data_IF_575001865257
#
_entry.id   IF_575001865257
#
_cell.length_a   1.000
_cell.length_b   1.000
_cell.length_c   1.000
_cell.angle_alpha   90.00
_cell.angle_beta   90.00
_cell.angle_gamma   90.00
#
_symmetry.space_group_name_H-M   'P 1'
#
loop_
_entity.id
_entity.type
_entity.pdbx_description
1 polymer ?
#
# COMPACT_ATOMS: atom_id res chain seq x y z
N UNK A 1 -4.73 4.53 -9.02
CA UNK A 1 -3.98 3.92 -7.93
C UNK A 1 -2.43 4.86 -8.58
N UNK A 2 -2.09 5.32 -7.42
CA UNK A 2 -0.78 6.18 -7.35
C UNK A 2 0.50 5.60 -6.78
N UNK A 3 1.67 5.57 -7.27
CA UNK A 3 2.87 5.15 -6.96
C UNK A 3 4.03 5.96 -6.66
N UNK A 4 4.27 5.62 -5.64
CA UNK A 4 5.68 7.22 -5.14
C UNK A 4 6.46 6.16 -4.86
N UNK A 5 7.68 6.65 -5.45
CA UNK A 5 8.93 5.88 -4.60
C UNK A 5 10.33 7.30 -4.57
N UNK A 6 10.91 6.93 -4.37
CA UNK A 6 11.95 8.00 -3.67
C UNK A 6 13.25 7.24 -2.73
N UNK A 7 13.73 8.19 -2.64
CA UNK A 7 15.16 8.19 -1.70
C UNK A 7 14.88 8.68 0.03
N UNK A 8 14.93 7.39 1.18
CA UNK A 8 14.84 8.54 2.23
C UNK A 8 16.41 8.59 2.98
N UNK A 9 16.57 9.68 3.61
CA UNK A 9 17.66 9.99 4.25
C UNK A 9 17.19 11.04 5.75
N UNK A 10 17.13 9.81 6.97
CA UNK A 10 16.75 10.55 8.16
C UNK A 10 18.22 9.76 8.82
N UNK A 11 18.58 11.26 8.90
CA UNK A 11 20.10 11.05 10.00
C UNK A 11 20.93 9.60 10.63
N UNK A 12 20.49 9.22 11.69
CA UNK A 12 20.60 8.14 12.21
C UNK A 12 19.91 6.88 11.99
N UNK A 13 18.93 7.27 11.40
CA UNK A 13 17.54 6.21 10.95
C UNK A 13 17.34 5.35 9.54
N UNK A 14 18.12 6.18 8.51
CA UNK A 14 18.38 5.71 7.43
C UNK A 14 19.06 6.52 6.47
N UNK A 15 19.90 5.59 5.42
CA UNK A 15 20.68 6.15 4.78
C UNK A 15 20.51 6.16 3.17
N UNK A 16 20.19 6.82 2.14
CA UNK A 16 19.60 6.58 0.62
C UNK A 16 18.29 5.27 0.71
N UNK A 17 17.89 5.05 1.38
CA UNK A 17 17.14 3.66 1.65
C UNK A 17 15.72 4.13 0.80
N UNK A 18 15.25 3.03 0.41
CA UNK A 18 13.94 2.88 -0.63
C UNK A 18 12.77 3.68 0.60
N UNK A 19 12.39 4.73 -0.02
CA UNK A 19 11.05 5.00 0.13
C UNK A 19 10.20 5.12 -1.35
N UNK A 20 8.99 3.88 -0.36
CA UNK A 20 7.35 3.92 -1.44
C UNK A 20 5.96 4.40 -0.45
N UNK A 21 5.14 5.12 -1.25
CA UNK A 21 3.82 5.52 -0.63
C UNK A 21 2.96 5.40 -1.92
N UNK A 22 1.84 4.41 -1.96
CA UNK A 22 0.69 3.41 -2.78
C UNK A 22 -0.23 4.01 -1.98
N UNK A 23 -0.93 5.06 -3.16
CA UNK A 23 -3.02 5.28 -3.13
C UNK A 23 -3.21 4.38 -3.43
N UNK A 24 -4.15 3.27 -3.19
CA UNK A 24 -5.02 2.26 -4.35
C UNK A 24 -5.76 3.28 -4.90
N UNK A 25 -6.51 4.06 -4.45
CA UNK A 25 -7.70 5.05 -5.56
C UNK A 25 -7.04 6.62 -5.51
N UNK A 26 -7.95 7.23 -5.15
CA UNK A 26 -7.78 8.78 -5.09
C UNK A 26 -7.03 9.23 -3.70
N UNK A 27 -7.21 10.45 -3.44
CA UNK A 27 -6.68 11.50 -2.93
C UNK A 27 -7.82 11.96 -1.67
N UNK A 28 -8.83 11.13 -1.78
CA UNK A 28 -10.30 11.49 -1.09
C UNK A 28 -9.87 11.01 0.53
N UNK A 29 -10.60 12.06 2.06
CA UNK A 29 -10.66 11.16 3.38
C UNK A 29 -11.03 10.26 3.37
N UNK A 30 -10.39 9.35 4.12
CA UNK A 30 -10.74 8.31 4.46
C UNK A 30 -9.53 6.91 3.61
N UNK A 31 -9.58 7.52 2.14
CA UNK A 31 -9.04 6.64 1.81
C UNK A 31 -7.92 5.65 1.91
N UNK A 32 -7.65 4.71 1.53
CA UNK A 32 -6.60 3.84 2.20
C UNK A 32 -5.35 4.10 1.52
N UNK A 33 -3.96 4.37 2.50
CA UNK A 33 -2.47 4.51 1.99
C UNK A 33 -1.60 3.46 2.16
N UNK A 34 -0.86 3.16 2.17
CA UNK A 34 0.25 2.35 2.08
C UNK A 34 1.32 3.13 1.82
N UNK A 35 2.54 2.64 3.18
CA UNK A 35 3.66 3.65 3.02
C UNK A 35 4.73 2.57 3.61
N UNK A 36 6.13 2.66 3.38
CA UNK A 36 6.97 1.83 3.78
C UNK A 36 8.43 2.33 3.15
N UNK A 37 9.60 1.84 4.41
CA UNK A 37 10.69 1.98 3.92
C UNK A 37 11.42 1.06 4.78
N UNK A 38 13.47 0.89 4.59
CA UNK A 38 14.06 0.28 5.44
C UNK A 38 14.68 1.62 6.08
N UNK A 39 14.96 1.04 7.31
CA UNK A 39 16.09 1.81 8.38
C UNK A 39 17.45 1.38 8.34
N UNK A 40 18.30 2.06 8.95
CA UNK A 40 19.59 1.58 8.70
C UNK A 40 20.05 0.30 8.95
N UNK A 41 19.44 0.06 10.39
CA UNK A 41 19.61 -1.30 11.14
C UNK A 41 18.77 -2.57 10.15
N UNK A 42 18.26 -2.26 8.63
CA UNK A 42 17.46 -3.46 7.95
C UNK A 42 16.57 -3.05 8.46
N UNK A 43 15.50 -2.90 9.63
CA UNK A 43 13.91 -3.04 9.88
C UNK A 43 13.36 -2.71 8.67
N UNK A 44 12.33 -2.93 8.36
CA UNK A 44 11.51 -2.49 7.59
C UNK A 44 10.41 -1.93 8.40
N UNK A 45 10.03 -0.75 8.12
CA UNK A 45 8.49 0.57 7.91
C UNK A 45 7.50 0.11 7.31
N UNK A 46 6.52 -0.70 7.84
CA UNK A 46 5.49 -0.79 6.95
C UNK A 46 3.90 0.06 7.69
N UNK A 47 3.50 0.82 6.55
CA UNK A 47 2.31 1.60 7.46
C UNK A 47 0.62 1.23 6.33
N UNK A 48 0.19 0.88 7.36
CA UNK A 48 -1.12 1.16 6.13
C UNK A 48 -2.02 1.86 7.15
N UNK A 49 -2.89 3.03 6.82
CA UNK A 49 -3.15 3.90 7.20
C UNK A 49 -4.45 3.71 6.17
N UNK A 50 -5.39 5.50 6.45
CA UNK A 50 -5.76 6.16 5.99
C UNK A 50 -6.19 7.60 5.80
N UNK A 51 -6.11 8.22 4.77
CA UNK A 51 -6.19 9.45 4.63
C UNK A 51 -7.18 10.58 6.06
N UNK A 52 -6.61 10.84 6.47
CA UNK A 52 -6.94 11.98 8.08
C UNK A 52 -7.25 13.30 7.57
N UNK A 53 -7.04 13.85 6.62
CA UNK A 53 -6.83 14.95 6.52
C UNK A 53 -6.36 15.57 4.86
N UNK A 54 -7.35 16.45 4.16
CA UNK A 54 -7.33 16.83 3.34
C UNK A 54 -7.16 18.58 3.45
N UNK A 55 -6.42 18.94 3.13
CA UNK A 55 -6.07 20.50 2.71
C UNK A 55 -6.15 21.19 1.62
N UNK A 56 -7.25 21.68 0.75
CA UNK A 56 -6.82 21.68 -0.80
C UNK A 56 -5.94 23.11 -0.82
N UNK A 57 -6.20 24.04 0.05
CA UNK A 57 -5.36 25.31 -0.09
C UNK A 57 -4.51 25.20 0.21
N UNK A 58 -3.36 24.06 0.91
CA UNK A 58 -2.10 23.83 1.14
C UNK A 58 -1.31 22.86 0.37
N UNK A 59 -2.32 22.55 -0.49
CA UNK A 59 -1.96 21.11 -1.37
C UNK A 59 -1.85 19.63 -0.90
N UNK A 60 -2.18 19.91 0.43
CA UNK A 60 -1.69 19.18 1.33
C UNK A 60 -2.70 18.16 1.91
N UNK A 61 -1.87 16.27 2.85
CA UNK A 61 -2.74 15.25 2.81
C UNK A 61 -1.88 14.67 4.10
N UNK A 62 -2.83 14.36 5.05
CA UNK A 62 -2.39 13.66 6.78
C UNK A 62 -2.41 12.62 5.98
N UNK A 63 -1.87 11.36 7.03
CA UNK A 63 -2.05 10.11 6.71
C UNK A 63 -1.99 9.69 8.47
N UNK A 64 -2.64 9.01 8.71
CA UNK A 64 -2.69 9.09 10.28
C UNK A 64 -1.95 7.62 9.59
N UNK A 65 -1.01 7.10 10.48
CA UNK A 65 -0.30 5.76 10.42
C UNK A 65 -0.23 5.45 12.23
N UNK A 66 0.47 4.48 12.30
CA UNK A 66 1.09 3.76 13.61
C UNK A 66 1.07 4.94 15.13
N UNK A 67 1.06 4.38 15.64
CA UNK A 67 1.61 4.99 17.07
C UNK A 67 2.72 5.35 16.92
N UNK A 68 3.90 4.45 16.09
CA UNK A 68 5.30 5.08 16.04
C UNK A 68 5.26 6.05 15.02
N UNK A 69 4.74 6.63 14.14
CA UNK A 69 4.88 7.15 12.33
C UNK A 69 3.94 8.08 12.07
N UNK A 70 3.56 8.97 11.89
CA UNK A 70 3.26 9.68 10.86
C UNK A 70 3.46 10.53 9.43
N UNK A 71 2.83 10.58 8.80
CA UNK A 71 3.39 11.68 7.31
C UNK A 71 2.06 12.22 7.00
N UNK A 72 2.71 13.32 6.79
CA UNK A 72 2.20 14.67 6.04
C UNK A 72 2.90 15.02 4.34
N UNK A 73 1.82 14.96 3.49
CA UNK A 73 1.99 14.80 1.75
C UNK A 73 1.80 16.28 1.44
N UNK A 74 2.56 16.86 0.79
CA UNK A 74 2.59 18.04 0.27
C UNK A 74 2.66 17.93 -1.46
N UNK A 75 1.70 18.01 -2.36
CA UNK A 75 2.13 18.40 -3.89
C UNK A 75 2.54 19.55 -4.35
N UNK A 76 3.81 19.64 -5.30
CA UNK A 76 3.94 21.21 -5.33
C UNK A 76 3.10 21.52 -5.65
N UNK A 77 2.95 23.20 -6.10
CA UNK A 77 2.89 23.87 -6.46
C UNK A 77 2.86 23.71 -8.02
N UNK A 78 1.94 23.84 -8.81
CA UNK A 78 2.26 24.17 -10.74
C UNK A 78 2.19 22.67 -11.12
N UNK A 79 2.35 21.25 -10.30
CA UNK A 79 2.21 19.83 -10.99
C UNK A 79 0.69 19.56 -10.88
N UNK A 80 0.40 20.22 -11.65
CA UNK A 80 -1.65 19.61 -11.85
C UNK A 80 -2.01 17.86 -11.97
N UNK A 81 -0.89 17.48 -12.70
CA UNK A 81 -0.62 15.66 -12.53
C UNK A 81 -0.04 14.99 -11.29
N UNK A 82 -0.01 15.56 -10.53
CA UNK A 82 0.95 15.04 -9.36
C UNK A 82 2.05 14.21 -9.08
N UNK A 83 3.07 14.56 -10.17
CA UNK A 83 3.54 13.49 -10.63
C UNK A 83 4.56 13.73 -9.47
N UNK A 84 4.61 13.94 -8.85
CA UNK A 84 5.87 14.62 -7.08
C UNK A 84 5.02 14.79 -6.10
N UNK A 85 5.65 14.37 -5.10
CA UNK A 85 5.03 14.49 -3.91
C UNK A 85 6.48 14.96 -2.73
N UNK A 86 6.08 15.72 -1.78
CA UNK A 86 7.05 15.69 -0.51
C UNK A 86 6.20 14.48 0.15
N UNK A 87 6.74 13.95 0.81
CA UNK A 87 5.98 13.08 2.33
C UNK A 87 7.21 13.84 3.31
N UNK A 88 6.61 14.40 4.44
CA UNK A 88 6.98 14.37 5.85
C UNK A 88 7.16 13.89 6.80
N UNK A 89 8.15 12.81 7.72
CA UNK A 89 7.77 11.81 8.49
C UNK A 89 8.18 11.91 9.40
N UNK A 90 7.07 11.62 10.88
CA UNK A 90 7.91 12.06 12.01
C UNK A 90 7.46 10.99 12.64
N UNK A 91 8.89 10.90 13.64
CA UNK A 91 9.21 9.73 14.46
C UNK A 91 8.06 9.77 16.19
N UNK A 92 7.56 8.92 16.47
CA UNK A 92 6.11 9.20 17.30
C UNK A 92 5.06 10.40 17.03
N UNK A 93 4.02 10.33 17.64
CA UNK A 93 2.99 10.48 17.47
C UNK A 93 3.01 12.26 17.59
N UNK A 94 3.19 12.89 16.14
CA UNK A 94 3.46 13.91 16.28
C UNK A 94 3.75 15.20 17.53
N UNK A 95 4.95 14.60 18.09
CA UNK A 95 5.87 14.57 18.81
C UNK A 95 6.39 16.49 18.61
N UNK A 96 5.65 17.46 18.91
CA UNK A 96 6.08 18.85 17.91
C UNK A 96 7.33 19.07 18.07
N UNK A 97 7.88 18.61 19.15
CA UNK A 97 9.28 18.68 19.09
C UNK A 97 10.85 18.29 18.25
N UNK A 98 10.06 17.13 17.59
CA UNK A 98 10.96 16.64 16.07
C UNK A 98 10.82 17.09 14.96
N UNK A 99 11.82 17.37 14.50
CA UNK A 99 11.62 18.00 13.33
C UNK A 99 11.03 16.23 12.00
N UNK A 100 10.06 17.03 11.34
CA UNK A 100 10.32 15.86 10.34
C UNK A 100 11.39 15.66 9.43
N UNK A 101 11.29 14.34 8.34
CA UNK A 101 12.31 14.15 8.01
C UNK A 101 11.34 14.03 6.50
N UNK A 102 11.75 14.91 5.76
CA UNK A 102 10.99 15.57 4.52
C UNK A 102 11.71 14.42 3.40
N UNK A 103 11.41 14.21 2.40
CA UNK A 103 11.67 13.54 1.01
C UNK A 103 10.60 13.99 0.02
N UNK A 104 11.07 14.02 -1.42
CA UNK A 104 10.59 14.05 -2.20
C UNK A 104 10.89 13.09 -2.88
N UNK A 105 9.28 12.43 -3.49
CA UNK A 105 8.75 11.22 -4.23
C UNK A 105 8.50 11.49 -5.76
N UNK A 106 8.78 10.58 -6.38
CA UNK A 106 8.41 10.66 -7.96
C UNK A 106 7.62 9.64 -8.26
N UNK A 107 6.47 10.43 -8.80
CA UNK A 107 5.54 8.68 -9.48
C UNK A 107 5.84 8.27 -10.66
N UNK A 108 6.32 6.96 -9.69
CA UNK A 108 6.83 5.76 -10.62
C UNK A 108 5.75 5.03 -11.62
N UNK A 109 4.95 4.94 -11.12
CA UNK A 109 3.23 4.21 -12.13
C UNK A 109 1.85 4.75 -11.16
N UNK A 110 1.17 4.92 -12.57
CA UNK A 110 -0.21 5.55 -12.15
C UNK A 110 -1.22 4.32 -12.83
N UNK A 111 -1.84 3.87 -12.51
CA UNK A 111 -3.16 3.23 -13.35
C UNK A 111 -4.00 4.02 -13.33
N UNK A 112 -4.24 4.87 -14.34
CA UNK A 112 -5.41 5.26 -14.55
C UNK A 112 -6.26 4.56 -15.03
N UNK A 113 -7.64 4.58 -15.10
CA UNK A 113 -8.57 3.62 -15.23
C UNK A 113 -8.99 2.46 -15.75
N UNK A 114 -8.14 3.42 -17.50
CA UNK A 114 -8.24 2.16 -18.88
C UNK A 114 -7.22 1.65 -19.06
N UNK A 115 -7.43 0.16 -18.37
CA UNK A 115 -6.66 -0.87 -18.98
C UNK A 115 -6.81 -1.32 -20.53
N UNK A 116 -6.16 -1.70 -21.30
CA UNK A 116 -6.49 -1.85 -22.33
C UNK A 116 -6.17 -3.32 -22.94
N UNK A 117 -6.81 -4.76 -23.11
CA UNK A 117 -6.61 -5.39 -23.53
C UNK A 117 -7.31 -5.89 -24.97
N UNK A 118 -6.08 -5.95 -26.01
CA UNK A 118 -6.56 -6.00 -27.08
C UNK A 118 -7.52 -4.38 -27.67
N UNK A 119 -8.45 -5.07 -28.35
CA UNK A 119 -10.05 -3.71 -28.65
C UNK A 119 -10.56 -3.48 -27.04
N UNK A 120 -10.77 -4.22 -26.22
CA UNK A 120 -11.19 -3.47 -25.18
C UNK A 120 -11.13 -2.97 -23.98
N UNK A 121 -11.30 -1.60 -23.87
CA UNK A 121 -11.38 -1.25 -22.75
C UNK A 121 -11.58 -1.22 -21.49
N UNK A 122 -11.34 -1.80 -20.07
CA UNK A 122 -11.98 -1.98 -19.04
C UNK A 122 -11.56 -1.23 -18.01
N UNK A 123 -12.60 -0.76 -17.24
CA UNK A 123 -12.25 0.33 -15.79
C UNK A 123 -11.31 -0.75 -15.04
N UNK A 124 -10.79 -0.14 -14.45
CA UNK A 124 -9.84 -0.93 -13.46
C UNK A 124 -10.06 -1.09 -12.08
N UNK A 125 -10.44 -2.16 -11.81
CA UNK A 125 -10.79 -2.29 -10.31
C UNK A 125 -10.19 -1.59 -9.18
N UNK A 126 -10.71 -0.29 -8.91
CA UNK A 126 -9.41 0.50 -7.58
C UNK A 126 -8.95 -0.37 -6.61
N UNK A 127 -8.91 -1.20 -6.16
CA UNK A 127 -7.97 -1.66 -5.19
C UNK A 127 -7.50 -3.01 -5.88
N UNK A 128 -5.80 -2.91 -5.13
CA UNK A 128 -4.87 -3.35 -5.48
C UNK A 128 -4.12 -4.18 -4.56
N UNK A 129 -3.98 -5.22 -4.50
CA UNK A 129 -3.76 -5.89 -3.23
C UNK A 129 -1.99 -5.74 -3.12
N UNK A 130 -1.27 -5.20 -2.37
CA UNK A 130 -0.18 -5.30 -1.78
C UNK A 130 0.35 -6.26 -0.97
N UNK A 131 1.42 -6.98 -1.52
CA UNK A 131 2.23 -8.10 -0.76
C UNK A 131 3.55 -6.91 -0.61
N UNK A 132 4.46 -7.44 0.51
CA UNK A 132 5.71 -7.19 1.26
C UNK A 132 6.32 -8.37 1.71
N UNK A 133 7.79 -8.25 1.37
CA UNK A 133 8.80 -9.35 2.08
C UNK A 133 10.24 -8.65 1.70
N UNK A 134 11.20 -9.52 2.13
CA UNK A 134 12.40 -9.79 1.84
C UNK A 134 13.25 -10.43 0.88
N UNK A 135 13.86 -9.87 0.16
CA UNK A 135 14.85 -9.89 -0.96
C UNK A 135 16.14 -10.00 -0.43
N UNK A 136 16.63 -11.25 -0.54
CA UNK A 136 18.09 -11.70 -0.64
C UNK A 136 18.23 -12.79 -1.64
N UNK A 137 19.40 -11.92 -2.74
CA UNK A 137 19.56 -12.79 -3.78
C UNK A 137 20.49 -13.84 -3.59
N UNK A 138 21.22 -14.83 -4.18
CA UNK A 138 22.44 -15.97 -4.00
C UNK A 138 23.65 -15.27 -4.21
N UNK A 139 23.81 -14.52 -5.07
CA UNK A 139 24.73 -13.79 -5.39
C UNK A 139 25.12 -12.23 -5.06
N UNK A 140 24.09 -12.19 -3.63
CA UNK A 140 24.42 -10.99 -2.75
C UNK A 140 24.03 -9.24 -2.95
N UNK A 141 23.90 -9.25 -4.56
CA UNK A 141 23.37 -7.82 -5.28
C UNK A 141 22.21 -7.20 -4.30
N UNK A 142 21.14 -7.90 -3.55
CA UNK A 142 20.22 -7.52 -2.56
C UNK A 142 20.38 -8.57 -1.12
N UNK A 143 20.45 -7.91 0.06
CA UNK A 143 20.89 -8.22 1.14
C UNK A 143 19.74 -7.62 2.48
N UNK A 144 18.67 -8.86 2.44
CA UNK A 144 17.70 -8.05 3.42
C UNK A 144 17.18 -6.96 2.68
N UNK A 145 16.71 -6.86 1.91
CA UNK A 145 16.58 -5.81 0.98
C UNK A 145 14.68 -5.46 0.98
N UNK A 146 13.66 -4.37 0.91
CA UNK A 146 12.62 -4.45 0.96
C UNK A 146 12.03 -4.80 -0.66
N UNK A 147 10.84 -6.19 -0.74
CA UNK A 147 10.43 -6.58 -1.87
C UNK A 147 8.87 -5.75 -1.72
N UNK A 148 8.30 -5.12 -2.58
CA UNK A 148 6.87 -4.86 -2.47
C UNK A 148 6.13 -5.39 -3.95
N UNK A 149 5.50 -6.38 -3.95
CA UNK A 149 4.30 -6.36 -4.99
C UNK A 149 3.26 -6.13 -4.95
N UNK A 150 2.36 -5.30 -6.27
CA UNK A 150 1.36 -4.70 -6.29
C UNK A 150 1.02 -5.71 -7.65
N UNK A 151 -0.64 -6.36 -7.13
CA UNK A 151 -1.48 -6.82 -8.07
C UNK A 151 -3.06 -6.64 -8.10
N UNK A 152 -3.47 -6.18 -9.00
CA UNK A 152 -5.23 -6.45 -8.97
C UNK A 152 -5.62 -6.86 -7.95
N UNK A 153 -6.58 -6.51 -7.66
CA UNK A 153 -7.51 -7.34 -6.54
C UNK A 153 -7.77 -8.15 -7.67
N UNK A 154 -8.74 -8.13 -8.94
CA UNK A 154 -9.12 -9.09 -9.68
C UNK A 154 -8.09 -9.65 -10.76
N UNK A 155 -7.59 -10.84 -10.69
CA UNK A 155 -6.43 -11.03 -11.35
C UNK A 155 -6.73 -12.11 -12.64
N UNK A 156 -6.82 -11.30 -13.71
CA UNK A 156 -7.10 -11.72 -15.04
C UNK A 156 -5.99 -11.67 -16.10
N UNK A 157 -5.80 -12.31 -17.07
CA UNK A 157 -4.51 -12.05 -17.82
C UNK A 157 -4.48 -11.20 -18.79
N UNK A 158 -3.02 -10.69 -18.74
CA UNK A 158 -3.20 -9.57 -19.26
C UNK A 158 -3.26 -7.89 -18.22
N UNK A 159 -3.70 -8.20 -16.73
CA UNK A 159 -3.90 -7.27 -15.69
C UNK A 159 -2.40 -6.68 -15.56
N UNK A 160 -2.32 -5.35 -15.27
CA UNK A 160 -0.87 -4.83 -14.54
C UNK A 160 -0.52 -4.90 -13.29
N UNK A 161 0.68 -5.27 -12.95
CA UNK A 161 1.25 -5.38 -11.87
C UNK A 161 2.71 -5.00 -11.62
N UNK A 162 2.85 -4.75 -10.72
CA UNK A 162 4.26 -4.01 -10.17
C UNK A 162 5.26 -5.09 -9.30
N UNK A 163 6.23 -4.71 -9.34
CA UNK A 163 6.98 -5.01 -8.50
C UNK A 163 8.20 -4.19 -8.16
N UNK A 164 8.65 -3.71 -6.84
CA UNK A 164 9.82 -2.78 -5.89
C UNK A 164 10.98 -3.37 -5.46
N UNK A 165 11.53 -3.18 -5.57
CA UNK A 165 12.93 -3.76 -4.23
C UNK A 165 14.11 -2.49 -4.60
N UNK A 166 15.28 -2.55 -4.62
CA UNK A 166 16.71 -1.69 -4.08
C UNK A 166 17.73 -2.86 -4.19
N UNK A 167 18.55 -2.29 -4.95
CA UNK A 167 19.64 -3.15 -5.10
C UNK A 167 20.84 -3.14 -3.73
N UNK A 168 21.59 -3.65 -3.08
CA UNK A 168 22.07 -3.45 -1.95
C UNK A 168 24.07 -3.08 -2.39
N UNK A 169 24.03 -3.20 -3.62
CA UNK A 169 25.17 -2.55 -3.89
C UNK A 169 24.46 -1.29 -4.76
N UNK A 170 25.03 -0.22 -4.58
CA UNK A 170 24.82 0.96 -5.37
C UNK A 170 23.04 1.52 -4.84
N UNK A 171 22.68 1.10 -4.12
CA UNK A 171 21.11 1.82 -3.59
C UNK A 171 20.33 2.12 -4.98
N UNK A 172 20.63 1.03 -5.71
CA UNK A 172 19.73 1.46 -6.93
C UNK A 172 18.21 0.82 -6.67
N UNK A 173 17.37 2.01 -6.66
CA UNK A 173 16.02 1.26 -6.89
C UNK A 173 15.78 0.32 -8.02
N UNK A 174 14.97 -0.37 -8.09
CA UNK A 174 13.94 -1.51 -9.21
C UNK A 174 13.10 -1.21 -9.27
N UNK A 175 12.90 -0.77 -10.73
CA UNK A 175 11.12 -1.08 -10.69
C UNK A 175 10.67 -1.59 -12.29
N UNK A 176 9.77 -2.74 -12.00
CA UNK A 176 9.70 -3.77 -12.82
C UNK A 176 7.91 -3.61 -12.83
N UNK A 177 7.38 -3.15 -13.92
CA UNK A 177 6.11 -3.24 -14.40
C UNK A 177 5.97 -4.26 -15.10
N UNK A 178 4.87 -5.19 -15.28
CA UNK A 178 4.45 -6.42 -16.10
C UNK A 178 2.89 -6.69 -16.27
N UNK A 179 2.40 -7.78 -16.60
CA UNK A 179 0.79 -7.99 -16.77
C UNK A 179 0.97 -9.78 -16.33
N UNK A 180 0.13 -10.32 -15.43
CA UNK A 180 -0.30 -11.39 -15.04
C UNK A 180 -0.39 -12.50 -16.55
N UNK A 181 0.22 -13.28 -16.57
CA UNK A 181 0.03 -14.57 -17.81
C UNK A 181 -1.20 -15.23 -17.98
N UNK A 182 -1.25 -15.58 -16.61
CA UNK A 182 -1.98 -16.97 -16.40
C UNK A 182 -2.79 -17.00 -14.97
N UNK A 183 -3.56 -17.65 -15.28
CA UNK A 183 -4.44 -17.58 -13.72
C UNK A 183 -4.40 -19.07 -13.18
N UNK A 184 -4.32 -19.97 -13.97
CA UNK A 184 -3.71 -21.46 -13.31
C UNK A 184 -2.86 -21.83 -12.80
N UNK A 185 -3.02 -21.27 -11.71
CA UNK A 185 -2.08 -21.31 -10.65
C UNK A 185 -0.59 -20.21 -10.43
N UNK A 186 -1.28 -19.13 -10.87
CA UNK A 186 -0.86 -17.69 -10.98
C UNK A 186 0.48 -17.76 -11.36
N UNK A 187 0.74 -18.01 -12.94
CA UNK A 187 1.96 -17.54 -13.01
C UNK A 187 2.28 -16.39 -13.54
N UNK A 188 2.73 -15.33 -13.01
CA UNK A 188 2.83 -14.32 -12.80
C UNK A 188 4.53 -14.12 -13.64
N UNK A 189 4.21 -13.08 -14.87
CA UNK A 189 5.72 -13.75 -15.88
C UNK A 189 6.07 -12.36 -15.96
N UNK A 190 6.83 -11.52 -15.77
CA UNK A 190 7.23 -10.20 -16.05
C UNK A 190 8.18 -9.94 -16.96
N UNK A 191 8.35 -9.08 -17.70
CA UNK A 191 9.23 -8.93 -18.56
C UNK A 191 9.60 -7.68 -19.23
N UNK A 192 10.56 -7.04 -18.44
CA UNK A 192 11.06 -5.52 -18.27
C UNK A 192 11.45 -5.63 -19.64
N UNK A 193 11.38 -4.16 -20.69
CA UNK A 193 11.91 -4.02 -21.59
C UNK A 193 13.88 -3.70 -21.50
N UNK A 194 14.10 -3.91 -20.56
CA UNK A 194 15.90 -3.65 -20.83
C UNK A 194 16.55 -5.10 -19.56
N UNK A 195 15.78 -5.54 -18.91
CA UNK A 195 16.01 -7.42 -18.16
C UNK A 195 15.02 -8.06 -18.38
N UNK A 196 15.44 -9.21 -18.14
CA UNK A 196 14.22 -10.54 -18.03
C UNK A 196 14.76 -10.26 -16.72
N UNK A 197 13.47 -10.14 -15.93
CA UNK A 197 12.67 -10.51 -14.50
C UNK A 197 12.34 -11.53 -14.69
N UNK A 198 11.68 -12.65 -14.35
CA UNK A 198 10.89 -13.39 -14.07
C UNK A 198 10.32 -13.70 -13.11
N UNK A 199 9.08 -13.07 -12.28
CA UNK A 199 8.32 -13.61 -10.67
C UNK A 199 7.62 -14.56 -11.28
N UNK A 200 7.36 -15.70 -10.51
CA UNK A 200 6.12 -16.90 -10.75
C UNK A 200 6.05 -16.84 -9.43
N UNK A 201 4.58 -17.00 -9.31
CA UNK A 201 4.62 -17.66 -7.79
C UNK A 201 2.92 -17.55 -7.84
N UNK A 202 2.14 -18.06 -6.98
CA UNK A 202 0.56 -18.91 -6.95
C UNK A 202 0.30 -17.46 -5.94
N UNK A 203 -1.02 -16.95 -6.44
CA UNK A 203 -2.00 -16.31 -5.79
C UNK A 203 -2.57 -17.12 -4.85
N UNK A 204 -2.62 -16.94 -3.85
CA UNK A 204 -3.06 -17.87 -2.69
C UNK A 204 -4.63 -17.39 -1.80
N UNK A 205 -5.15 -15.94 -2.33
CA UNK A 205 -5.88 -15.14 -2.23
C UNK A 205 -5.58 -13.93 -1.47
N UNK A 206 -7.02 -13.51 -0.68
CA UNK A 206 -6.84 -12.13 -0.03
C UNK A 206 -6.06 -12.73 1.73
N UNK A 207 -5.92 -13.76 1.94
CA UNK A 207 -5.55 -14.57 3.12
C UNK A 207 -4.60 -14.30 3.57
N UNK A 208 -3.87 -15.17 2.52
CA UNK A 208 -2.16 -15.97 2.64
C UNK A 208 -1.28 -15.34 2.08
N UNK A 209 -0.21 -15.33 2.71
CA UNK A 209 1.38 -15.14 2.06
C UNK A 209 1.51 -15.96 1.08
N UNK A 210 1.84 -14.82 0.02
CA UNK A 210 2.31 -15.45 -1.25
C UNK A 210 4.02 -16.28 -1.51
N UNK A 211 3.77 -17.39 -1.80
CA UNK A 211 5.44 -17.40 -2.15
C UNK A 211 5.59 -17.20 -3.74
N UNK A 212 6.26 -16.27 -3.93
CA UNK A 212 7.40 -16.12 -5.64
C UNK A 212 8.80 -16.42 -5.68
N UNK A 213 8.76 -16.71 -6.57
CA UNK A 213 10.05 -17.17 -6.89
C UNK A 213 10.84 -16.13 -8.20
N UNK A 214 12.04 -15.08 -7.88
CA UNK A 214 12.26 -14.21 -8.45
C UNK A 214 13.32 -15.07 -9.23
N UNK A 215 13.66 -14.91 -10.86
CA UNK A 215 14.44 -15.03 -11.11
C UNK A 215 15.15 -13.73 -11.86
N UNK A 216 16.44 -13.77 -11.67
CA UNK A 216 17.24 -12.33 -12.49
C UNK A 216 18.31 -13.16 -13.20
N UNK A 217 18.82 -12.79 -14.41
CA UNK A 217 20.07 -13.45 -14.81
C UNK A 217 19.85 -15.07 -14.91
N UNK A 218 19.26 -15.63 -14.69
CA UNK A 218 19.01 -17.33 -14.91
C UNK A 218 19.66 -17.48 -13.43
N UNK A 219 19.45 -16.67 -12.29
CA UNK A 219 19.34 -17.24 -10.87
C UNK A 219 18.09 -17.17 -10.22
N UNK A 220 17.46 -18.40 -9.85
CA UNK A 220 15.93 -17.85 -9.09
C UNK A 220 16.47 -18.21 -7.49
N UNK A 221 16.00 -16.96 -7.26
CA UNK A 221 15.56 -16.70 -5.60
C UNK A 221 14.03 -17.12 -5.02
N UNK A 222 13.94 -17.36 -4.29
CA UNK A 222 12.58 -17.55 -3.50
C UNK A 222 12.29 -16.37 -2.28
N UNK A 223 11.33 -16.15 -2.39
CA UNK A 223 10.64 -14.65 -1.43
C UNK A 223 9.13 -15.41 -0.91
N UNK A 224 9.18 -14.97 0.40
CA UNK A 224 7.95 -15.15 0.87
C UNK A 224 7.77 -13.81 1.42
N UNK A 225 6.39 -13.44 0.28
CA UNK A 225 5.42 -12.39 0.28
C UNK A 225 4.25 -12.43 1.67
N UNK A 226 4.22 -11.41 2.47
CA UNK A 226 3.07 -11.01 3.59
C UNK A 226 2.59 -9.80 2.49
N UNK A 227 0.67 -10.44 2.70
CA UNK A 227 -0.51 -9.27 2.14
C UNK A 227 -0.15 -7.99 3.42
N UNK A 228 -0.49 -7.22 2.51
CA UNK A 228 -0.51 -5.80 3.49
C UNK A 228 -2.38 -5.76 3.62
N UNK A 229 -3.08 -6.04 4.67
CA UNK A 229 -4.48 -5.35 5.11
C UNK A 229 -4.62 -4.15 5.01
N UNK A 230 -5.27 -3.39 4.52
CA UNK A 230 -6.15 -2.21 4.67
C UNK A 230 -7.30 -2.20 4.95
N UNK A 231 -7.67 -1.04 6.03
CA UNK A 231 -8.84 -1.45 6.42
C UNK A 231 -9.93 -1.22 5.66
N UNK A 232 -10.31 -0.99 4.45
CA UNK A 232 -11.08 -0.82 3.41
C UNK A 232 -10.74 -2.28 2.50
N UNK A 233 -10.43 -3.46 2.83
CA UNK A 233 -9.96 -4.74 2.27
C UNK A 233 -10.46 -5.58 3.54
N UNK A 234 -10.79 -5.14 5.02
CA UNK A 234 -11.58 -5.89 5.89
C UNK A 234 -12.57 -5.89 5.94
N UNK A 235 -13.36 -4.95 5.15
CA UNK A 235 -14.90 -4.53 5.18
C UNK A 235 -15.34 -5.32 4.06
N UNK A 236 -15.04 -5.67 3.04
CA UNK A 236 -15.39 -6.23 1.78
C UNK A 236 -15.12 -7.71 2.16
N UNK A 237 -14.64 -8.58 2.61
CA UNK A 237 -14.39 -9.72 2.61
C UNK A 237 -16.03 -9.82 3.58
N UNK A 238 -16.60 -9.42 4.44
CA UNK A 238 -17.53 -9.44 5.34
C UNK A 238 -18.96 -9.60 4.07
N UNK A 239 -18.77 -8.93 3.26
CA UNK A 239 -19.91 -9.35 2.53
C UNK A 239 -19.92 -10.12 1.11
N UNK A 240 -18.75 -10.42 0.82
CA UNK A 240 -18.99 -12.35 0.09
C UNK A 240 -19.35 -13.66 0.94
N UNK A 241 -19.69 -13.05 2.04
CA UNK A 241 -19.99 -14.65 3.01
C UNK A 241 -21.65 -14.35 3.10
N UNK A 242 -22.15 -14.43 2.48
CA UNK A 242 -23.71 -15.07 2.58
C UNK A 242 -24.64 -14.97 1.40
N UNK A 243 -24.69 -15.99 0.85
CA UNK A 243 -25.87 -16.46 -0.38
C UNK A 243 -25.73 -18.14 -0.56
N UNK A 244 -25.24 -18.91 0.37
CA UNK A 244 -25.87 -20.43 0.42
C UNK A 244 -27.40 -20.21 0.59
N UNK A 245 -28.30 -20.71 -0.37
CA UNK A 245 -29.24 -21.57 -0.34
C UNK A 245 -29.63 -22.29 0.96
N UNK A 246 -31.41 -21.90 1.35
CA UNK A 246 -31.91 -22.07 2.75
C UNK A 246 -33.45 -22.74 1.39
N UNK A 247 -33.76 -23.45 1.62
CA UNK A 247 -35.18 -24.43 0.87
C UNK A 247 -36.25 -24.18 1.54
N UNK A 248 -37.43 -23.90 1.12
CA UNK A 248 -38.86 -23.54 1.78
C UNK A 248 -38.58 -25.65 2.48
N UNK A 249 -39.39 -24.32 3.66
CA UNK A 249 -40.19 -24.98 4.57
C UNK A 249 -40.70 -24.56 5.32
N UNK A 250 -41.71 -24.88 5.68
CA UNK A 250 -42.84 -23.90 7.13
C UNK A 250 -43.29 -24.56 8.29
N UNK A 251 -43.26 -23.75 9.14
CA UNK A 251 -43.42 -23.82 10.58
C UNK A 251 -43.69 -22.65 11.48
N UNK A 252 -45.15 -22.42 11.79
CA UNK A 252 -45.41 -21.45 12.60
C UNK A 252 -45.18 -21.74 14.46
N UNK A 253 -44.52 -20.70 15.06
CA UNK A 253 -45.14 -20.65 16.57
C UNK A 253 -44.07 -19.56 17.25
N UNK A 254 -44.45 -18.38 17.26
CA UNK A 254 -44.96 -17.97 19.01
C UNK A 254 -43.42 -16.88 19.41
N UNK A 255 -43.59 -15.51 19.78
CA UNK A 255 -43.55 -15.27 21.03
C UNK A 255 -41.60 -14.99 21.85
N UNK A 256 -41.59 -13.43 21.67
CA UNK A 256 -41.28 -12.51 22.58
C UNK A 256 -39.36 -13.04 22.71
N UNK A 257 -38.74 -11.89 23.27
CA UNK A 257 -37.21 -11.54 23.59
C UNK A 257 -36.46 -10.41 23.03
N UNK A 258 -37.25 -8.99 22.72
CA UNK A 258 -36.66 -8.23 22.77
C UNK A 258 -35.42 -7.66 23.89
N UNK A 259 -34.26 -7.77 23.34
CA UNK A 259 -33.36 -7.43 24.14
C UNK A 259 -32.10 -6.01 23.31
N UNK A 260 -32.29 -5.16 23.67
CA UNK A 260 -31.72 -3.76 23.06
C UNK A 260 -30.25 -3.95 23.69
N UNK A 261 -29.16 -3.53 22.77
CA UNK A 261 -28.17 -3.69 23.10
C UNK A 261 -28.04 -2.31 23.83
N UNK A 262 -27.14 -2.06 25.22
CA UNK A 262 -26.86 -0.80 25.89
C UNK A 262 -25.83 0.20 25.02
N UNK A 263 -26.54 1.69 24.91
CA UNK A 263 -25.36 2.66 24.59
C UNK A 263 -24.78 3.04 25.57
N UNK A 264 -23.53 2.73 24.68
CA UNK A 264 -22.08 3.35 25.86
C UNK A 264 -22.64 5.06 25.36
N UNK A 265 -22.81 5.63 26.76
CA UNK A 265 -22.70 6.92 26.63
C UNK A 265 -20.64 7.63 26.43
N UNK A 266 -20.28 8.14 25.53
CA UNK A 266 -19.40 8.67 24.99
C UNK A 266 -19.68 10.03 25.30
N UNK A 267 -19.21 10.45 26.84
CA UNK A 267 -19.33 12.16 27.30
C UNK A 267 -18.18 12.29 26.14
N UNK A 268 -18.39 13.68 25.12
CA UNK A 268 -18.01 14.56 24.24
C UNK A 268 -17.60 15.62 25.51
N UNK A 269 -15.90 16.14 26.02
CA UNK A 269 -15.63 17.19 26.43
C UNK A 269 -15.24 17.82 25.49
N UNK A 270 -15.88 19.26 25.19
CA UNK A 270 -15.10 19.96 24.27
C UNK A 270 -13.78 20.78 24.86
N UNK A 271 -12.64 21.25 24.09
CA UNK A 271 -11.72 21.17 24.69
C UNK A 271 -11.63 23.00 25.21
N UNK A 272 -10.88 23.28 25.94
CA UNK A 272 -11.26 24.13 26.68
C UNK A 272 -10.73 25.48 26.09
N UNK A 273 -11.40 26.41 26.00
CA UNK A 273 -10.97 27.78 25.26
C UNK A 273 -9.28 28.22 25.61
N UNK A 274 -8.26 28.55 24.91
CA UNK A 274 -7.21 28.89 25.13
C UNK A 274 -7.45 30.67 24.93
N UNK A 275 -7.12 30.93 26.03
CA UNK A 275 -7.11 32.28 26.55
C UNK A 275 -5.60 33.04 26.10
N UNK A 276 -5.72 33.66 25.00
CA UNK A 276 -4.37 34.66 24.19
C UNK A 276 -4.05 35.51 25.47
N UNK A 277 -3.16 35.66 26.10
CA UNK A 277 -2.81 36.96 26.43
C UNK A 277 -1.88 37.87 25.83
N UNK A 278 -2.37 38.97 25.40
CA UNK A 278 -1.37 40.34 24.42
C UNK A 278 -0.67 40.45 25.20
N UNK A 279 0.59 40.56 24.29
CA UNK A 279 2.10 40.71 24.85
C UNK A 279 2.88 41.88 25.58
#
# INVERSE_FOLDING_TARGET
>A
MYIYRGKFNWEDYAENEQFTIIFPSDFDLGQDVFASWTLRDKSKVILSGSIDTVTPSENKIGIFASLSYSIDITFPDGDPDNTTLTANVYHSFKDINTSPQATTLQRDYHITDQFKLGSKSFVAAPISRIYYGTLTTTNNDAKNELFILVIPHIVLPGEPLCAYWMWSAGKTNVNVTGSISSVTGLKLVFTSSTELYTIEGKDPGAVSPMNITLTYRQVATSILLTLVTTPSMEQEEYVLGLSKSGTSSSATSSAQGLLTPAASNFEYYPPSPISLQPK
#
